data_IF_422554321286
#
_entry.id   IF_422554321286
#
_cell.length_a   1.000
_cell.length_b   1.000
_cell.length_c   1.000
_cell.angle_alpha   90.00
_cell.angle_beta   90.00
_cell.angle_gamma   90.00
#
_symmetry.space_group_name_H-M   'P 1'
#
loop_
_entity.id
_entity.type
_entity.pdbx_description
1 polymer ?
#
# COMPACT_ATOMS: atom_id res chain seq x y z
N UNK A 1 0.92 -7.34 -24.69
CA UNK A 1 -0.08 -7.38 -26.04
C UNK A 1 -1.46 -6.15 -26.22
N UNK A 2 -1.73 -6.14 -24.81
CA UNK A 2 -2.94 -5.01 -24.87
C UNK A 2 -2.28 -3.61 -24.42
N UNK A 3 -1.65 -3.09 -23.87
CA UNK A 3 -0.83 -2.05 -24.15
C UNK A 3 -1.04 -1.23 -25.94
N UNK A 4 -0.04 -2.66 -26.53
CA UNK A 4 0.37 -1.81 -28.38
C UNK A 4 -1.03 -1.81 -28.55
N UNK A 5 -2.12 -2.94 -28.85
CA UNK A 5 -3.44 -3.07 -29.22
C UNK A 5 -4.44 -1.08 -28.80
N UNK A 6 -4.39 -0.97 -27.72
CA UNK A 6 -4.87 0.18 -27.18
C UNK A 6 -4.48 1.19 -27.42
N UNK A 7 -2.60 1.32 -27.73
CA UNK A 7 -2.00 2.55 -28.68
C UNK A 7 -2.56 2.38 -29.72
N UNK A 8 -2.19 1.45 -30.69
CA UNK A 8 -2.37 1.62 -32.25
C UNK A 8 -4.90 2.12 -32.81
N UNK A 9 -5.41 1.95 -31.45
CA UNK A 9 -6.55 2.70 -31.57
C UNK A 9 -6.80 4.01 -30.93
N UNK A 10 -5.95 4.20 -31.25
CA UNK A 10 -5.60 5.87 -30.06
C UNK A 10 -5.94 6.22 -28.62
N UNK A 11 -6.09 5.06 -28.10
CA UNK A 11 -6.58 5.26 -26.61
C UNK A 11 -5.37 5.84 -25.64
N UNK A 12 -5.18 6.82 -25.42
CA UNK A 12 -3.97 7.17 -24.40
C UNK A 12 -4.27 6.49 -22.72
N UNK A 13 -3.05 5.76 -22.55
CA UNK A 13 -3.25 5.29 -21.26
C UNK A 13 -2.08 6.05 -20.39
N UNK A 14 -3.04 6.51 -19.27
CA UNK A 14 -1.61 7.82 -18.66
C UNK A 14 -1.66 7.03 -17.22
N UNK A 15 -1.88 5.81 -16.64
CA UNK A 15 -1.68 5.26 -15.64
C UNK A 15 -2.43 3.58 -15.68
N UNK A 16 -1.01 2.97 -14.77
CA UNK A 16 -1.48 1.39 -14.41
C UNK A 16 -1.80 1.33 -12.88
N UNK A 17 -3.07 0.47 -12.65
CA UNK A 17 -3.44 0.40 -11.07
C UNK A 17 -3.45 -1.25 -10.96
N UNK A 18 -2.72 -1.28 -9.61
CA UNK A 18 -2.69 -2.77 -9.09
C UNK A 18 -2.37 -3.02 -7.67
N UNK A 19 -2.53 -3.81 -6.75
CA UNK A 19 -2.60 -4.19 -5.70
C UNK A 19 -0.66 -4.65 -4.90
N UNK A 20 -0.34 -4.64 -4.45
CA UNK A 20 0.93 -4.81 -3.91
C UNK A 20 1.67 -6.30 -3.85
N UNK A 21 1.24 -6.83 -4.28
CA UNK A 21 1.87 -8.31 -4.65
C UNK A 21 3.51 -8.29 -5.08
N UNK A 22 3.87 -9.37 -4.88
CA UNK A 22 5.27 -9.33 -4.91
C UNK A 22 5.56 -9.37 -6.57
N UNK A 23 4.56 -10.20 -7.42
CA UNK A 23 4.58 -10.58 -8.85
C UNK A 23 4.05 -9.35 -9.84
N UNK A 24 3.21 -7.95 -9.03
CA UNK A 24 2.74 -6.81 -10.06
C UNK A 24 4.27 -5.62 -9.41
N UNK A 25 4.44 -5.85 -8.63
CA UNK A 25 6.00 -5.05 -8.28
C UNK A 25 6.95 -5.31 -9.36
N UNK A 26 7.28 -6.74 -9.35
CA UNK A 26 8.27 -7.13 -10.44
C UNK A 26 7.94 -6.90 -11.88
N UNK A 27 6.75 -7.05 -12.25
CA UNK A 27 6.04 -6.90 -13.65
C UNK A 27 6.01 -5.24 -14.01
N UNK A 28 6.10 -4.65 -12.52
CA UNK A 28 6.12 -3.03 -12.72
C UNK A 28 7.78 -2.50 -13.07
N UNK A 29 8.75 -3.21 -12.32
CA UNK A 29 10.00 -3.32 -12.89
C UNK A 29 10.40 -3.39 -14.25
N UNK A 30 10.11 -4.84 -14.81
CA UNK A 30 10.17 -4.75 -15.52
C UNK A 30 10.14 -4.08 -16.63
N UNK A 31 8.66 -3.63 -16.57
CA UNK A 31 8.53 -1.97 -17.35
C UNK A 31 9.16 -1.17 -17.66
N UNK A 32 10.19 -1.25 -16.22
CA UNK A 32 11.00 0.09 -16.26
C UNK A 32 10.78 1.20 -15.26
N UNK A 33 9.86 0.87 -14.22
CA UNK A 33 9.56 1.53 -12.84
C UNK A 33 10.30 0.92 -11.94
N UNK A 34 10.67 2.25 -10.92
CA UNK A 34 11.68 1.55 -10.02
C UNK A 34 10.63 2.42 -8.49
N UNK A 35 10.50 1.07 -7.86
CA UNK A 35 10.00 1.41 -6.27
C UNK A 35 10.89 1.82 -5.21
N UNK A 36 12.68 1.44 -5.26
CA UNK A 36 13.42 1.17 -4.56
C UNK A 36 13.26 2.88 -3.68
N UNK A 37 13.52 2.52 -2.80
CA UNK A 37 13.10 3.76 -1.60
C UNK A 37 13.94 5.37 -2.09
N UNK A 38 14.68 5.51 -3.15
CA UNK A 38 15.48 6.81 -3.56
C UNK A 38 15.14 6.89 -4.92
N UNK A 39 14.37 6.40 -5.52
CA UNK A 39 13.55 6.43 -6.78
C UNK A 39 12.93 7.22 -7.45
N UNK A 40 12.59 8.04 -8.21
CA UNK A 40 11.41 8.83 -8.84
C UNK A 40 10.63 8.44 -9.65
N UNK A 41 11.18 7.50 -10.36
CA UNK A 41 10.75 6.74 -11.86
C UNK A 41 9.77 5.95 -11.30
N UNK A 42 8.36 6.12 -11.11
CA UNK A 42 7.45 5.19 -10.97
C UNK A 42 6.51 5.66 -11.97
N UNK A 43 7.17 5.52 -13.58
CA UNK A 43 6.42 5.05 -14.52
C UNK A 43 7.51 4.16 -15.26
N UNK A 44 6.92 4.14 -16.77
CA UNK A 44 7.82 3.43 -17.82
C UNK A 44 6.98 4.10 -18.96
N UNK A 45 7.25 3.63 -20.34
CA UNK A 45 7.15 4.49 -21.30
C UNK A 45 6.32 3.36 -22.21
N UNK A 46 5.30 4.01 -22.94
CA UNK A 46 4.26 3.12 -23.70
C UNK A 46 5.00 2.28 -24.96
N UNK A 47 4.86 1.15 -25.02
CA UNK A 47 5.54 0.60 -26.47
C UNK A 47 5.10 0.95 -27.65
N UNK A 48 4.26 2.04 -27.53
CA UNK A 48 3.90 2.39 -28.92
C UNK A 48 4.25 3.54 -28.92
N UNK A 49 3.11 4.55 -28.26
CA UNK A 49 3.22 6.22 -28.40
C UNK A 49 4.00 6.85 -27.69
N UNK A 50 5.21 6.05 -26.79
CA UNK A 50 6.08 6.21 -25.86
C UNK A 50 5.74 7.61 -24.87
N UNK A 51 4.55 7.80 -24.81
CA UNK A 51 4.16 8.29 -23.80
C UNK A 51 4.43 7.77 -21.90
N UNK A 52 4.69 8.62 -21.05
CA UNK A 52 4.72 7.84 -20.21
C UNK A 52 3.46 7.60 -19.16
N UNK A 53 3.52 6.07 -18.39
CA UNK A 53 2.62 5.33 -18.27
C UNK A 53 2.59 5.40 -16.70
N UNK A 54 2.24 6.22 -15.60
CA UNK A 54 2.42 6.06 -13.88
C UNK A 54 1.66 5.11 -13.85
N UNK A 55 2.64 4.57 -12.27
CA UNK A 55 2.10 3.57 -11.88
C UNK A 55 1.85 3.99 -10.66
N UNK A 56 0.29 3.81 -10.08
CA UNK A 56 -0.29 3.70 -8.81
C UNK A 56 -0.55 2.10 -8.19
N UNK A 57 0.25 2.52 -6.91
CA UNK A 57 -0.34 1.40 -6.20
C UNK A 57 -1.83 1.51 -5.61
N UNK A 58 -2.42 0.66 -5.23
CA UNK A 58 -3.95 0.77 -4.97
C UNK A 58 -3.94 0.78 -3.42
N UNK A 59 -4.51 2.14 -3.01
CA UNK A 59 -3.87 2.72 -1.52
C UNK A 59 -4.62 2.06 -0.53
N UNK A 60 -5.83 1.67 -0.57
CA UNK A 60 -6.45 0.75 0.49
C UNK A 60 -6.11 -1.08 0.35
N UNK A 61 -5.52 -1.55 -0.66
CA UNK A 61 -4.77 -2.73 -0.36
C UNK A 61 -3.03 -2.25 -0.12
N UNK A 62 -2.38 -1.06 -0.25
CA UNK A 62 -1.41 -0.79 0.37
C UNK A 62 -1.59 -0.78 1.63
N UNK A 63 -2.78 0.25 2.54
CA UNK A 63 -2.78 0.39 4.05
C UNK A 63 -2.98 -0.74 4.71
N UNK A 64 -3.52 -1.81 3.85
CA UNK A 64 -4.23 -3.32 4.24
C UNK A 64 -2.89 -4.06 4.71
N UNK A 65 -1.91 -3.94 3.95
CA UNK A 65 -0.50 -4.97 4.16
C UNK A 65 0.22 -3.87 4.63
N UNK A 66 -0.14 -2.64 5.35
CA UNK A 66 1.13 -1.61 6.02
C UNK A 66 0.64 -2.27 7.36
N UNK A 67 -1.20 -2.08 7.77
CA UNK A 67 -1.95 -2.78 9.23
C UNK A 67 -1.20 -3.85 9.36
N UNK A 68 -1.30 -5.09 8.70
CA UNK A 68 -1.15 -6.51 8.54
C UNK A 68 0.48 -6.93 9.11
N UNK A 69 1.37 -6.22 8.47
CA UNK A 69 2.46 -5.78 8.85
C UNK A 69 3.00 -5.50 10.23
N UNK A 70 2.49 -4.54 10.24
CA UNK A 70 2.84 -3.79 11.36
C UNK A 70 1.95 -4.88 13.29
N UNK A 71 0.79 -5.44 13.15
CA UNK A 71 -0.31 -6.07 13.66
C UNK A 71 0.80 -7.75 13.70
N UNK A 72 1.46 -8.07 13.08
CA UNK A 72 2.16 -9.08 12.90
C UNK A 72 3.37 -9.12 13.20
N UNK A 73 4.06 -8.12 13.04
CA UNK A 73 5.99 -7.95 13.99
C UNK A 73 5.66 -6.71 15.13
N UNK A 74 4.72 -6.34 15.27
CA UNK A 74 4.12 -5.60 16.53
C UNK A 74 5.03 -4.58 16.55
N UNK A 75 6.12 -4.32 16.32
CA UNK A 75 7.69 -3.19 16.05
C UNK A 75 7.71 -2.81 14.60
N UNK A 76 7.77 -1.69 14.75
CA UNK A 76 8.16 -1.08 13.30
C UNK A 76 9.28 -0.09 14.03
N UNK A 77 10.03 0.70 12.80
CA UNK A 77 11.30 1.56 13.43
C UNK A 77 10.84 2.48 12.80
N UNK A 78 11.06 4.11 12.54
CA UNK A 78 10.83 5.47 11.82
C UNK A 78 12.47 5.45 11.04
N UNK A 79 12.71 6.47 10.40
CA UNK A 79 13.65 7.23 9.83
C UNK A 79 14.79 7.48 10.72
N UNK A 80 14.51 7.65 12.17
CA UNK A 80 15.44 7.93 13.37
C UNK A 80 15.70 6.64 13.95
N UNK A 81 15.17 5.53 13.49
CA UNK A 81 15.75 4.03 14.25
C UNK A 81 14.79 4.29 15.55
N UNK A 82 14.04 4.99 15.82
CA UNK A 82 12.56 5.32 17.17
C UNK A 82 11.67 4.14 16.93
N UNK A 83 10.71 3.52 18.03
CA UNK A 83 9.92 2.22 17.65
C UNK A 83 9.07 3.09 17.70
N UNK A 84 7.84 2.13 16.27
CA UNK A 84 6.98 2.61 16.64
C UNK A 84 6.08 1.25 17.31
N UNK A 85 5.08 1.37 18.56
CA UNK A 85 5.19 -0.04 18.78
C UNK A 85 3.14 -0.26 18.44
N UNK A 86 3.25 -0.98 18.38
CA UNK A 86 1.71 -1.81 18.36
C UNK A 86 0.68 -1.85 19.04
N UNK A 87 1.82 -2.49 20.60
CA UNK A 87 1.27 -2.38 22.20
C UNK A 87 0.51 -0.51 22.87
N UNK A 88 0.60 -0.02 21.42
CA UNK A 88 -0.18 1.17 22.23
C UNK A 88 -1.13 1.59 21.17
N UNK A 89 -1.65 0.87 20.43
CA UNK A 89 -2.87 0.55 19.72
C UNK A 89 -3.47 -0.43 20.45
N UNK A 90 -3.34 -1.19 21.12
CA UNK A 90 -3.85 -2.41 22.05
C UNK A 90 -4.19 -1.11 23.39
N UNK A 91 -3.49 -1.17 23.89
CA UNK A 91 -3.67 -0.13 25.20
C UNK A 91 -4.89 1.56 24.98
N UNK A 92 -4.70 1.75 24.03
CA UNK A 92 -5.83 2.77 23.58
C UNK A 92 -7.42 1.94 23.54
N UNK A 93 -7.03 1.24 23.04
CA UNK A 93 -8.46 0.16 22.53
C UNK A 93 -8.86 -0.46 24.36
N UNK A 94 -8.34 -0.78 25.13
CA UNK A 94 -8.66 -1.02 26.33
C UNK A 94 -8.68 -0.30 27.31
N UNK A 95 -8.50 1.06 26.65
CA UNK A 95 -8.75 2.48 27.82
C UNK A 95 -10.51 2.78 27.45
N UNK A 96 -10.37 2.74 26.43
CA UNK A 96 -11.55 3.07 25.47
C UNK A 96 -12.83 2.08 25.96
N UNK A 97 -12.55 1.01 25.69
CA UNK A 97 -13.62 -0.24 26.22
C UNK A 97 -13.89 -0.12 27.62
N UNK A 98 -12.67 -0.11 28.38
CA UNK A 98 -12.71 0.25 30.29
C UNK A 98 -13.62 1.52 30.59
N UNK A 99 -13.06 2.75 29.57
CA UNK A 99 -13.93 3.65 30.32
C UNK A 99 -15.33 3.80 29.36
N UNK A 100 -15.83 3.42 28.39
CA UNK A 100 -17.21 3.34 27.65
C UNK A 100 -17.08 4.74 26.63
N UNK A 101 -15.50 5.13 26.70
CA UNK A 101 -15.74 6.65 25.73
C UNK A 101 -14.55 6.68 24.72
N UNK A 102 -14.61 6.98 23.68
CA UNK A 102 -14.39 6.65 22.02
C UNK A 102 -13.31 8.54 22.18
N UNK A 103 -12.26 8.51 22.39
CA UNK A 103 -11.37 9.88 21.97
C UNK A 103 -11.25 9.86 20.47
N UNK A 104 -12.73 10.25 19.80
CA UNK A 104 -12.67 10.22 18.69
C UNK A 104 -12.45 9.36 17.48
N UNK A 105 -11.67 8.18 18.33
CA UNK A 105 -11.06 7.26 17.36
C UNK A 105 -12.24 6.19 16.83
N UNK A 106 -12.34 5.42 15.44
CA UNK A 106 -12.96 4.33 15.24
C UNK A 106 -12.48 3.11 15.37
N UNK A 107 -11.33 3.14 16.14
CA UNK A 107 -10.25 1.95 16.70
C UNK A 107 -11.06 0.75 17.97
N UNK A 108 -11.29 0.36 17.50
CA UNK A 108 -11.76 -1.10 18.08
C UNK A 108 -11.48 -2.23 18.11
N UNK A 109 -12.12 -3.13 19.57
CA UNK A 109 -11.07 -4.64 19.25
C UNK A 109 -11.27 -5.22 18.23
N UNK A 110 -12.19 -5.04 17.25
CA UNK A 110 -12.38 -5.56 15.82
C UNK A 110 -11.32 -5.49 14.87
N UNK A 111 -10.61 -4.13 15.39
CA UNK A 111 -9.79 -3.83 14.49
C UNK A 111 -8.34 -4.43 14.87
N UNK A 112 -8.06 -4.60 16.11
CA UNK A 112 -6.95 -5.32 16.53
C UNK A 112 -7.17 -6.86 16.15
N UNK A 113 -8.34 -7.39 16.44
CA UNK A 113 -8.49 -8.81 16.45
C UNK A 113 -8.93 -9.26 14.76
N UNK A 114 -8.30 -8.80 13.85
CA UNK A 114 -8.81 -8.31 12.53
C UNK A 114 -8.31 -9.87 11.76
N UNK A 115 -7.38 -10.91 12.19
CA UNK A 115 -6.67 -11.79 11.92
C UNK A 115 -7.81 -13.47 12.19
N UNK A 116 -8.70 -13.09 13.53
CA UNK A 116 -9.77 -14.06 13.78
C UNK A 116 -10.94 -14.03 12.99
N UNK A 117 -11.15 -12.77 12.01
CA UNK A 117 -11.87 -13.17 11.38
C UNK A 117 -11.07 -13.69 9.64
N UNK A 118 -11.16 -14.88 9.37
CA UNK A 118 -11.40 -15.29 8.41
C UNK A 118 -12.58 -16.03 7.59
#
# INVERSE_FOLDING_TARGET
MCLKILGKVEITITSLTFDGVSSNISMANHLGADFSVNSTCTYFSHPVTKKPVNIIMDPPHMLKLIRNTFGLYKIMFDSNNKSIKWDYIDKLVAIQEKEGLHLATKLTERNINWFQKK
#
